data_IF_822765526556
#
_entry.id   IF_822765526556
#
_cell.length_a   1.000
_cell.length_b   1.000
_cell.length_c   1.000
_cell.angle_alpha   90.00
_cell.angle_beta   90.00
_cell.angle_gamma   90.00
#
_symmetry.space_group_name_H-M   'P 1'
#
loop_
_entity.id
_entity.type
_entity.pdbx_description
1 polymer ?
#
# COMPACT_ATOMS: atom_id res chain seq x y z
N UNK A 1 -31.03 -40.45 -9.46
CA UNK A 1 -31.21 -38.89 -10.46
C UNK A 1 -31.12 -37.55 -9.56
N UNK A 2 -32.07 -38.07 -8.33
CA UNK A 2 -31.74 -36.79 -7.67
C UNK A 2 -30.03 -36.18 -6.86
N UNK A 3 -29.54 -37.61 -6.38
CA UNK A 3 -28.42 -37.59 -5.57
C UNK A 3 -27.62 -37.33 -6.54
N UNK A 4 -27.51 -37.19 -8.17
CA UNK A 4 -26.45 -36.74 -9.24
C UNK A 4 -26.52 -35.45 -9.97
N UNK A 5 -27.59 -34.88 -9.24
CA UNK A 5 -27.90 -33.65 -9.02
C UNK A 5 -27.57 -32.76 -8.19
N UNK A 6 -27.40 -33.18 -6.85
CA UNK A 6 -26.53 -32.47 -6.04
C UNK A 6 -25.34 -32.58 -5.52
N UNK A 7 -24.79 -33.18 -6.40
CA UNK A 7 -23.37 -33.71 -6.67
C UNK A 7 -22.72 -32.35 -7.38
N UNK A 8 -23.07 -32.64 -8.62
CA UNK A 8 -22.75 -32.18 -9.62
C UNK A 8 -23.00 -30.17 -8.86
N UNK A 9 -23.78 -29.76 -8.27
CA UNK A 9 -24.66 -28.37 -7.60
C UNK A 9 -22.66 -28.11 -6.62
N UNK A 10 -22.68 -29.24 -5.93
CA UNK A 10 -21.41 -29.23 -5.15
C UNK A 10 -20.13 -28.74 -5.51
N UNK A 11 -19.88 -29.48 -7.03
CA UNK A 11 -18.35 -29.60 -7.80
C UNK A 11 -18.74 -27.90 -8.30
N UNK A 12 -19.99 -27.39 -9.06
CA UNK A 12 -19.88 -26.12 -9.72
C UNK A 12 -19.71 -25.27 -8.96
N UNK A 13 -20.38 -24.95 -7.39
CA UNK A 13 -19.82 -24.33 -6.24
C UNK A 13 -18.70 -24.15 -5.34
N UNK A 14 -17.74 -25.36 -5.71
CA UNK A 14 -16.40 -25.16 -5.14
C UNK A 14 -15.77 -24.61 -6.35
N UNK A 15 -15.69 -25.18 -7.37
CA UNK A 15 -15.07 -24.71 -8.96
C UNK A 15 -14.97 -22.97 -8.86
N UNK A 16 -16.78 -22.60 -8.63
CA UNK A 16 -16.73 -21.07 -8.28
C UNK A 16 -15.39 -20.33 -7.29
N UNK A 17 -16.39 -21.27 -6.61
CA UNK A 17 -14.92 -20.34 -5.26
C UNK A 17 -13.79 -20.49 -5.11
N UNK A 18 -12.87 -21.69 -5.95
CA UNK A 18 -11.62 -21.47 -6.40
C UNK A 18 -11.51 -20.43 -7.35
N UNK A 19 -11.94 -20.44 -8.23
CA UNK A 19 -11.99 -19.15 -9.66
C UNK A 19 -12.13 -17.92 -9.00
N UNK A 20 -12.91 -17.64 -7.69
CA UNK A 20 -13.38 -16.24 -7.36
C UNK A 20 -12.34 -15.99 -6.48
N UNK A 21 -11.38 -16.71 -5.67
CA UNK A 21 -10.36 -17.05 -4.74
C UNK A 21 -8.89 -16.49 -5.76
N UNK A 22 -9.17 -17.06 -6.94
CA UNK A 22 -7.41 -17.12 -7.63
C UNK A 22 -7.90 -15.48 -8.86
N UNK A 23 -9.33 -15.44 -8.71
CA UNK A 23 -9.31 -14.06 -9.22
C UNK A 23 -8.80 -13.05 -8.50
N UNK A 24 -9.47 -13.22 -7.30
CA UNK A 24 -8.74 -11.97 -5.83
C UNK A 24 -7.37 -12.37 -6.03
N UNK A 25 -6.82 -13.28 -5.70
CA UNK A 25 -5.58 -13.26 -5.65
C UNK A 25 -4.44 -12.58 -6.88
N UNK A 26 -4.85 -12.15 -8.20
CA UNK A 26 -4.74 -11.79 -9.36
C UNK A 26 -4.34 -10.24 -9.04
N UNK A 27 -5.28 -9.48 -7.83
CA UNK A 27 -4.99 -7.78 -7.59
C UNK A 27 -3.50 -7.98 -6.57
N UNK A 28 -2.70 -8.96 -6.34
CA UNK A 28 -1.89 -8.90 -5.61
C UNK A 28 -0.96 -9.23 -6.13
N UNK A 29 -0.04 -8.36 -7.19
CA UNK A 29 1.45 -8.44 -7.89
C UNK A 29 2.34 -8.71 -6.55
N UNK A 30 3.21 -9.07 -6.61
CA UNK A 30 4.11 -9.49 -5.03
C UNK A 30 5.25 -7.97 -5.48
N UNK A 31 5.36 -7.43 -6.29
CA UNK A 31 6.66 -5.87 -6.48
C UNK A 31 5.36 -4.78 -5.78
N UNK A 32 4.05 -4.92 -5.47
CA UNK A 32 3.12 -3.64 -4.78
C UNK A 32 3.95 -3.45 -3.31
N UNK A 33 4.43 -4.28 -2.84
CA UNK A 33 5.02 -4.09 -1.57
C UNK A 33 6.35 -4.69 -1.58
N UNK A 34 7.36 -3.96 -2.80
CA UNK A 34 8.95 -4.31 -2.34
C UNK A 34 8.88 -3.29 -1.25
N UNK A 35 10.38 -3.89 -0.62
CA UNK A 35 10.78 -2.95 0.29
C UNK A 35 12.27 -3.75 0.31
N UNK A 36 13.37 -2.94 1.10
CA UNK A 36 14.34 -2.81 1.01
C UNK A 36 15.01 -3.23 2.68
N UNK A 37 14.19 -3.44 3.48
CA UNK A 37 14.41 -3.08 5.10
C UNK A 37 13.42 -4.06 5.87
N UNK A 38 14.41 -4.70 6.94
CA UNK A 38 13.66 -5.14 7.95
C UNK A 38 12.24 -4.70 8.38
N UNK A 39 12.46 -2.97 8.79
CA UNK A 39 11.17 -1.86 9.16
C UNK A 39 10.56 -1.41 8.21
N UNK A 40 9.17 -2.03 7.97
CA UNK A 40 8.27 -0.95 6.84
C UNK A 40 7.23 -1.30 6.97
N UNK A 41 6.15 -0.37 6.84
CA UNK A 41 4.74 -0.34 7.03
C UNK A 41 3.91 -0.46 5.54
N UNK A 42 2.85 -0.85 5.54
CA UNK A 42 2.01 -0.75 3.90
C UNK A 42 1.15 0.39 4.17
N UNK A 43 0.98 1.56 3.51
CA UNK A 43 -0.30 2.57 3.60
C UNK A 43 -1.20 1.93 2.10
N UNK A 44 -2.29 2.45 2.53
CA UNK A 44 -3.60 2.39 1.75
C UNK A 44 -3.98 3.30 1.28
N UNK A 45 -4.53 4.14 0.47
CA UNK A 45 -4.94 5.01 -0.34
C UNK A 45 -6.69 5.12 0.10
N UNK A 46 -6.98 6.31 -0.56
CA UNK A 46 -8.74 6.50 -0.60
C UNK A 46 -8.92 5.53 -1.93
N UNK A 47 -8.26 5.01 -2.37
CA UNK A 47 -8.98 4.32 -3.71
C UNK A 47 -8.25 2.98 -3.11
N UNK A 48 -7.74 2.23 -2.18
CA UNK A 48 -7.06 1.26 -2.08
C UNK A 48 -6.17 0.46 -2.61
N UNK A 49 -5.64 1.37 -3.28
CA UNK A 49 -3.74 1.14 -3.60
C UNK A 49 -3.20 1.61 -2.26
N UNK A 50 -2.02 0.74 -2.65
CA UNK A 50 -1.31 0.32 -1.40
C UNK A 50 0.49 0.17 -1.95
N UNK A 51 1.32 1.02 -0.66
CA UNK A 51 2.79 0.55 -1.29
C UNK A 51 3.58 0.46 0.07
N UNK A 52 4.42 0.34 0.08
CA UNK A 52 5.52 0.20 1.26
C UNK A 52 5.80 1.43 1.11
N UNK A 53 6.44 1.66 2.56
CA UNK A 53 7.03 3.13 3.14
C UNK A 53 7.96 2.41 4.12
N UNK A 54 9.43 3.05 4.23
CA UNK A 54 10.58 2.70 5.18
C UNK A 54 11.18 3.31 5.65
N UNK A 55 10.22 4.15 7.06
CA UNK A 55 11.25 5.37 7.50
C UNK A 55 11.97 5.09 8.54
N UNK A 56 13.26 6.15 7.94
CA UNK A 56 14.26 5.65 9.02
C UNK A 56 13.80 6.38 10.43
N UNK A 57 13.22 7.34 10.65
CA UNK A 57 13.21 8.18 11.87
C UNK A 57 12.19 7.29 12.58
N UNK A 58 12.35 6.81 13.92
CA UNK A 58 11.80 6.41 14.89
C UNK A 58 10.91 7.28 15.41
N UNK A 59 10.13 8.33 15.44
CA UNK A 59 8.85 9.17 15.63
C UNK A 59 8.43 9.04 14.55
N UNK A 60 9.13 8.68 13.38
CA UNK A 60 7.70 8.50 12.18
C UNK A 60 7.15 7.02 12.01
N UNK A 61 8.32 6.40 12.63
CA UNK A 61 8.17 5.18 12.69
C UNK A 61 6.53 4.81 13.99
N UNK A 62 6.66 5.20 15.17
CA UNK A 62 6.19 5.38 16.29
C UNK A 62 4.64 6.17 15.68
N UNK A 63 3.98 6.64 15.03
CA UNK A 63 3.31 7.51 14.26
C UNK A 63 3.01 6.27 13.46
N UNK A 64 3.17 5.85 12.31
CA UNK A 64 2.79 4.70 11.37
C UNK A 64 2.08 3.73 12.35
N UNK A 65 3.11 3.21 13.38
CA UNK A 65 2.79 2.13 14.25
C UNK A 65 1.47 2.40 14.94
N UNK A 66 1.24 3.78 15.16
CA UNK A 66 0.11 4.17 16.00
C UNK A 66 -1.41 4.14 14.81
N UNK A 67 -0.98 4.84 14.24
CA UNK A 67 -2.36 4.96 12.86
C UNK A 67 -2.33 3.73 12.31
N UNK A 68 -1.75 2.83 12.69
CA UNK A 68 -2.19 1.15 12.42
C UNK A 68 -3.29 0.63 13.33
N UNK A 69 -2.60 0.87 14.59
CA UNK A 69 -3.36 0.33 16.03
C UNK A 69 -4.55 1.23 15.89
N UNK A 70 -4.95 2.79 15.62
CA UNK A 70 -6.50 3.76 15.65
C UNK A 70 -6.78 3.29 14.70
N UNK A 71 -6.78 3.29 13.63
CA UNK A 71 -7.27 3.03 11.93
C UNK A 71 -7.05 4.59 11.62
N UNK A 72 -6.10 5.12 11.73
CA UNK A 72 -6.19 7.11 11.72
C UNK A 72 -6.21 6.89 10.06
N UNK A 73 -7.02 7.91 9.61
CA UNK A 73 -6.28 8.38 8.38
C UNK A 73 -5.25 9.66 8.63
N UNK A 74 -4.31 9.68 8.05
CA UNK A 74 -3.36 10.90 7.53
C UNK A 74 -2.63 11.06 6.31
N UNK A 75 -2.15 12.26 6.68
CA UNK A 75 -1.05 12.41 5.41
C UNK A 75 0.83 11.78 5.45
N UNK A 76 0.43 10.47 4.74
CA UNK A 76 2.03 10.19 4.89
C UNK A 76 2.08 10.73 3.70
N UNK A 77 3.46 10.81 3.81
CA UNK A 77 4.77 11.71 2.59
C UNK A 77 5.99 11.69 2.60
N UNK A 78 6.66 12.30 1.49
CA UNK A 78 8.16 12.15 1.71
C UNK A 78 8.60 12.40 0.18
N UNK A 79 9.93 12.65 -0.33
CA UNK A 79 10.55 12.78 -1.27
C UNK A 79 10.17 11.86 -2.17
N UNK A 80 9.87 12.19 -3.33
CA UNK A 80 9.45 11.19 -4.44
C UNK A 80 10.72 10.91 -5.16
N UNK A 81 11.28 9.45 -4.75
CA UNK A 81 12.07 9.04 -6.27
C UNK A 81 11.67 7.28 -6.49
N UNK A 82 12.33 7.46 -8.07
CA UNK A 82 12.36 6.36 -8.63
C UNK A 82 12.47 5.05 -7.90
N UNK A 83 12.05 4.21 -8.20
CA UNK A 83 11.64 2.62 -7.24
C UNK A 83 11.11 1.59 -8.49
N UNK A 84 11.89 0.44 -8.85
CA UNK A 84 11.46 -1.22 -9.54
C UNK A 84 10.50 -1.36 -8.61
N UNK A 85 9.59 -0.73 -8.53
CA UNK A 85 8.17 -1.53 -7.88
C UNK A 85 7.28 -1.59 -8.98
N UNK A 86 5.80 -1.82 -8.51
CA UNK A 86 4.74 -1.65 -9.07
C UNK A 86 4.37 0.16 -9.58
N UNK A 87 4.50 0.68 -8.86
CA UNK A 87 3.93 1.75 -8.86
C UNK A 87 5.42 3.37 -9.63
N UNK A 88 6.45 2.53 -9.94
CA UNK A 88 7.69 3.42 -10.42
C UNK A 88 8.11 4.10 -9.26
N UNK A 89 8.08 4.25 -8.13
CA UNK A 89 8.51 5.30 -7.32
C UNK A 89 8.33 4.62 -5.76
N UNK A 90 9.24 5.11 -5.09
CA UNK A 90 8.82 5.34 -3.17
C UNK A 90 9.24 6.50 -3.01
N UNK A 91 8.78 6.66 -1.32
CA UNK A 91 9.35 7.73 -0.54
C UNK A 91 10.60 7.54 0.14
N UNK A 92 11.79 8.44 -0.16
CA UNK A 92 12.53 8.42 0.25
C UNK A 92 12.64 8.08 1.80
N UNK A 93 13.36 6.81 2.03
CA UNK A 93 13.67 6.52 3.26
C UNK A 93 13.75 7.62 4.76
N UNK A 94 14.74 7.86 4.26
CA UNK A 94 15.06 9.33 5.43
C UNK A 94 14.31 10.51 5.27
N UNK A 95 13.06 10.93 4.34
CA UNK A 95 12.59 11.96 3.90
C UNK A 95 10.67 11.29 4.67
N UNK A 96 10.31 10.00 4.80
CA UNK A 96 9.59 9.93 4.96
C UNK A 96 8.55 10.95 6.46
N UNK A 97 7.27 11.17 6.13
CA UNK A 97 7.19 11.85 7.26
C UNK A 97 5.02 11.74 7.57
N UNK A 98 4.60 12.10 8.67
CA UNK A 98 3.18 11.98 8.22
C UNK A 98 2.56 13.44 9.15
N UNK A 99 1.51 13.71 8.47
CA UNK A 99 1.30 15.31 8.84
C UNK A 99 -0.64 15.36 8.83
N UNK A 100 -0.70 16.26 9.67
CA UNK A 100 -2.31 16.49 9.66
C UNK A 100 -3.03 17.65 8.88
N UNK A 101 -2.04 18.29 8.17
CA UNK A 101 -2.10 19.71 7.91
C UNK A 101 -1.13 19.32 6.54
N UNK A 102 -1.07 19.53 5.23
CA UNK A 102 -0.28 19.91 4.02
C UNK A 102 -0.65 20.82 3.07
N UNK A 103 0.33 21.57 1.96
CA UNK A 103 0.05 22.08 1.22
C UNK A 103 -0.91 21.05 0.09
N UNK A 104 -2.19 22.06 -0.49
CA UNK A 104 -2.95 21.27 -1.20
C UNK A 104 -2.35 20.62 -3.14
N UNK A 105 -1.36 21.66 -3.23
CA UNK A 105 -0.33 21.19 -4.36
C UNK A 105 0.65 20.16 -4.28
N UNK A 106 0.63 19.65 -3.15
CA UNK A 106 1.55 18.34 -2.56
C UNK A 106 0.60 17.07 -2.68
N UNK A 107 -0.21 17.19 -2.44
CA UNK A 107 -1.42 15.76 -2.53
C UNK A 107 -2.17 15.08 -3.67
N UNK A 108 -1.70 13.81 -3.48
CA UNK A 108 -2.23 12.78 -4.67
C UNK A 108 -2.54 11.61 -3.86
N UNK A 109 -3.30 11.09 -4.44
CA UNK A 109 -3.36 9.09 -4.52
C UNK A 109 -1.55 8.63 -5.03
N UNK A 110 -1.66 7.53 -5.02
CA UNK A 110 -0.72 6.54 -5.11
C UNK A 110 -0.48 6.48 -6.58
N UNK A 111 -1.90 6.05 -7.52
CA UNK A 111 -1.50 6.15 -8.80
C UNK A 111 -1.36 7.38 -9.26
N UNK A 112 -2.01 8.80 -8.79
CA UNK A 112 -1.60 10.17 -9.50
C UNK A 112 0.04 10.45 -9.52
N UNK A 113 0.83 10.05 -8.20
CA UNK A 113 1.85 9.89 -8.26
C UNK A 113 3.11 9.39 -9.47
N UNK A 114 2.20 8.15 -9.66
CA UNK A 114 2.57 6.90 -10.48
C UNK A 114 2.49 6.78 -11.94
N UNK A 115 1.77 7.98 -12.09
CA UNK A 115 1.09 8.29 -13.59
C UNK A 115 2.38 9.11 -14.17
N UNK A 116 2.91 10.57 -13.42
CA UNK A 116 3.66 11.32 -13.64
C UNK A 116 4.85 11.29 -12.52
N UNK A 117 5.62 10.15 -12.79
CA UNK A 117 6.85 10.60 -11.93
C UNK A 117 7.86 11.41 -12.12
N UNK A 118 8.09 12.02 -12.91
CA UNK A 118 9.19 13.04 -14.01
C UNK A 118 8.44 13.96 -13.28
N UNK A 119 7.35 14.52 -13.35
CA UNK A 119 6.62 15.62 -12.65
C UNK A 119 7.06 15.26 -10.79
N UNK A 120 6.68 15.11 -10.10
CA UNK A 120 6.59 14.34 -9.17
C UNK A 120 7.95 14.20 -8.33
N UNK A 121 8.88 13.74 -8.72
CA UNK A 121 10.83 13.54 -8.41
C UNK A 121 10.95 15.33 -8.93
N UNK A 122 10.46 15.94 -9.79
CA UNK A 122 10.77 17.81 -10.19
C UNK A 122 10.20 18.76 -8.85
N UNK A 123 9.56 18.28 -8.78
CA UNK A 123 8.26 18.89 -7.42
C UNK A 123 8.88 18.62 -6.45
N UNK A 124 9.58 17.09 -5.82
CA UNK A 124 10.69 16.62 -4.58
C UNK A 124 9.47 16.18 -3.46
N UNK A 125 8.34 16.50 -3.69
CA UNK A 125 7.49 16.41 -2.04
C UNK A 125 6.17 15.90 -2.61
N UNK A 126 5.83 14.87 -1.95
CA UNK A 126 4.37 14.31 -2.45
C UNK A 126 3.94 13.40 -0.98
N UNK A 127 2.27 14.06 -0.63
CA UNK A 127 1.47 13.12 0.55
C UNK A 127 0.40 12.41 -0.28
N UNK A 128 0.51 11.55 0.83
CA UNK A 128 -1.05 10.78 0.24
C UNK A 128 -1.44 10.61 0.99
N UNK A 129 -3.20 10.52 1.04
CA UNK A 129 -4.05 10.24 2.44
C UNK A 129 -4.06 8.87 2.70
N UNK A 130 -3.88 8.41 3.91
CA UNK A 130 -3.54 6.86 3.77
C UNK A 130 -3.95 6.76 5.16
N UNK A 131 -4.35 5.09 5.48
CA UNK A 131 -3.93 4.84 6.37
C UNK A 131 -3.31 3.50 6.47
N UNK A 132 -2.78 3.59 7.55
CA UNK A 132 -1.51 1.88 7.50
C UNK A 132 -2.52 0.89 7.88
N UNK A 133 -1.99 -0.20 7.48
CA UNK A 133 -2.95 -1.78 7.00
C UNK A 133 -2.13 -2.73 7.33
N UNK A 134 -0.85 -2.30 7.56
CA UNK A 134 0.19 -3.22 7.94
C UNK A 134 1.69 -2.60 8.40
N UNK A 135 1.96 -3.65 9.66
CA UNK A 135 3.40 -3.07 10.08
C UNK A 135 4.24 -4.48 10.05
N UNK A 136 5.38 -4.32 9.76
CA UNK A 136 6.82 -5.24 9.55
C UNK A 136 7.64 -4.66 10.16
N UNK A 137 7.99 -5.49 11.60
CA UNK A 137 9.42 -5.44 11.84
C UNK A 137 10.32 -6.54 12.34
N UNK A 138 11.68 -7.02 12.09
CA UNK A 138 12.31 -7.74 12.97
C UNK A 138 12.84 -7.79 14.42
N UNK A 139 12.14 -7.87 15.53
CA UNK A 139 12.79 -7.87 17.01
C UNK A 139 13.86 -9.01 16.77
N UNK A 140 15.28 -7.79 16.94
CA UNK A 140 16.49 -9.00 17.11
C UNK A 140 16.85 -8.76 18.66
#
# INVERSE_FOLDING_TARGET
>A
MLFTKRLMLTIAALALIILASFALSGYFTPDDLKHETDRWAVIEDVNGDRMAVEPTNDAVWSGLVQMYHEGTEQWVGGVVERYSNRWGFRFKPDTVTIAEVTAEGLQATIEIISSDIEYWEKLGWAYVSAKVVEVHFLSS
#
